data_IF_092444153543
#
_entry.id   IF_092444153543
#
_cell.length_a   1.000
_cell.length_b   1.000
_cell.length_c   1.000
_cell.angle_alpha   90.00
_cell.angle_beta   90.00
_cell.angle_gamma   90.00
#
_symmetry.space_group_name_H-M   'P 1'
#
loop_
_entity.id
_entity.type
_entity.pdbx_description
1 polymer ?
#
# COMPACT_ATOMS: atom_id res chain seq x y z
N UNK A 1 -4.21 -11.78 -23.53
CA UNK A 1 -4.82 -12.06 -21.89
C UNK A 1 -4.69 -10.48 -21.27
N UNK A 2 -5.69 -10.21 -20.81
CA UNK A 2 -5.97 -9.09 -20.01
C UNK A 2 -4.51 -9.41 -18.47
N UNK A 3 -3.76 -8.21 -18.61
CA UNK A 3 -2.94 -8.50 -17.42
C UNK A 3 -3.21 -8.57 -16.11
N UNK A 4 -3.34 -9.06 -15.29
CA UNK A 4 -3.76 -8.89 -13.80
C UNK A 4 -3.31 -8.21 -12.72
N UNK A 5 -3.98 -6.90 -12.52
CA UNK A 5 -3.09 -5.70 -11.97
C UNK A 5 -3.52 -5.91 -10.19
N UNK A 6 -2.53 -6.15 -9.81
CA UNK A 6 -2.98 -6.52 -8.07
C UNK A 6 -3.09 -4.94 -7.73
N UNK A 7 -3.94 -4.98 -6.90
CA UNK A 7 -4.47 -3.53 -6.01
C UNK A 7 -4.29 -3.44 -4.65
N UNK A 8 -3.60 -1.89 -4.19
CA UNK A 8 -3.25 -2.42 -2.71
C UNK A 8 -3.79 -1.00 -2.65
N UNK A 9 -4.84 -1.05 -1.87
CA UNK A 9 -5.39 0.32 -0.88
C UNK A 9 -4.79 0.73 -0.03
N UNK A 10 -4.52 2.34 0.09
CA UNK A 10 -4.01 2.61 1.38
C UNK A 10 -4.92 3.73 1.78
N UNK A 11 -5.22 3.70 3.32
CA UNK A 11 -6.28 4.93 3.76
C UNK A 11 -5.49 6.02 3.80
N UNK A 12 -6.79 6.71 4.25
CA UNK A 12 -5.71 8.42 4.55
C UNK A 12 -7.14 9.02 5.13
N UNK A 13 -6.17 9.61 6.51
CA UNK A 13 -7.75 10.44 7.51
C UNK A 13 -8.30 11.73 6.82
N UNK A 14 -7.51 12.32 5.43
CA UNK A 14 -7.91 13.44 5.32
C UNK A 14 -9.28 12.83 3.45
N UNK A 15 -9.41 11.63 3.69
CA UNK A 15 -9.87 11.59 2.26
C UNK A 15 -11.11 10.18 2.70
N UNK A 16 -10.74 9.48 3.93
CA UNK A 16 -11.79 8.78 4.28
C UNK A 16 -12.49 9.43 5.84
N UNK A 17 -13.96 9.05 6.36
CA UNK A 17 -14.92 9.06 7.05
C UNK A 17 -13.42 8.73 8.35
N UNK A 18 -13.74 9.88 9.62
CA UNK A 18 -12.87 9.70 10.55
C UNK A 18 -14.23 9.28 11.85
N UNK A 19 -15.38 8.83 11.79
CA UNK A 19 -16.14 8.35 12.54
C UNK A 19 -16.32 6.93 12.19
N UNK A 20 -16.71 5.61 12.92
CA UNK A 20 -16.88 4.26 13.00
C UNK A 20 -18.06 4.00 12.01
N UNK A 21 -19.06 4.36 11.75
CA UNK A 21 -20.18 4.10 11.38
C UNK A 21 -19.96 4.93 10.35
N UNK A 22 -19.57 5.96 9.63
CA UNK A 22 -19.52 6.48 8.42
C UNK A 22 -18.44 5.85 7.57
N UNK A 23 -17.29 5.27 8.31
CA UNK A 23 -15.64 4.84 7.79
C UNK A 23 -16.54 3.32 7.25
N UNK A 24 -17.48 2.93 8.48
CA UNK A 24 -18.04 0.93 7.91
C UNK A 24 -18.89 1.73 6.75
N UNK A 25 -19.68 2.37 6.43
CA UNK A 25 -19.99 2.55 5.06
C UNK A 25 -19.69 2.73 3.61
N UNK A 26 -18.87 4.00 4.45
CA UNK A 26 -17.92 4.30 2.98
C UNK A 26 -16.72 3.32 2.30
N UNK A 27 -16.22 2.54 3.94
CA UNK A 27 -14.89 2.06 3.41
C UNK A 27 -15.82 0.12 2.77
N UNK A 28 -17.28 -0.04 3.35
CA UNK A 28 -17.73 -0.90 2.58
C UNK A 28 -17.95 -1.02 1.15
N UNK A 29 -18.53 0.13 0.65
CA UNK A 29 -18.73 0.28 -0.46
C UNK A 29 -17.90 0.44 -1.80
N UNK A 30 -16.37 0.79 -0.90
CA UNK A 30 -14.96 0.83 -1.85
C UNK A 30 -15.18 -1.15 -1.95
N UNK A 31 -15.22 -1.76 -0.94
CA UNK A 31 -14.58 -3.19 -0.94
C UNK A 31 -15.83 -3.96 -2.03
N UNK A 32 -17.05 -3.90 -1.81
CA UNK A 32 -18.03 -3.73 -2.75
C UNK A 32 -17.74 -3.44 -4.53
N UNK A 33 -17.43 -2.31 -4.45
CA UNK A 33 -16.90 -1.86 -5.87
C UNK A 33 -15.92 -2.54 -6.71
N UNK A 34 -14.74 -2.17 -5.92
CA UNK A 34 -13.35 -2.61 -6.32
C UNK A 34 -12.86 -4.09 -5.79
N UNK A 35 -12.03 -4.61 -6.86
CA UNK A 35 -11.17 -5.60 -6.50
C UNK A 35 -9.85 -5.04 -5.59
N UNK A 36 -9.70 -5.86 -4.33
CA UNK A 36 -8.23 -5.32 -3.64
C UNK A 36 -7.81 -6.98 -3.12
N UNK A 37 -6.73 -7.06 -3.51
CA UNK A 37 -5.82 -7.71 -2.83
C UNK A 37 -4.76 -7.16 -1.55
N UNK A 38 -4.50 -6.01 -1.18
CA UNK A 38 -4.27 -5.66 -0.18
C UNK A 38 -4.72 -4.83 0.48
N UNK A 39 -5.10 -3.98 1.57
CA UNK A 39 -5.30 -2.94 2.12
C UNK A 39 -4.26 -2.58 3.35
N UNK A 40 -3.99 -1.36 3.59
CA UNK A 40 -3.38 -0.89 4.66
C UNK A 40 -3.95 0.42 5.41
N UNK A 41 -4.22 0.46 6.86
CA UNK A 41 -4.42 1.83 7.47
C UNK A 41 -3.59 2.51 7.19
N UNK A 42 -3.51 3.89 7.27
CA UNK A 42 -2.75 4.29 7.37
C UNK A 42 -3.04 5.90 7.63
N UNK A 43 -2.53 6.58 9.02
CA UNK A 43 -2.93 7.48 9.55
C UNK A 43 -1.61 8.61 9.49
N UNK A 44 -1.44 9.50 9.56
CA UNK A 44 0.08 10.31 9.40
C UNK A 44 -0.47 11.27 10.38
N UNK A 45 -1.62 11.37 10.98
CA UNK A 45 -1.89 12.68 12.37
C UNK A 45 -1.55 11.53 13.86
N UNK A 46 -0.86 10.49 13.46
CA UNK A 46 -0.97 9.87 14.45
C UNK A 46 -1.55 9.84 15.77
N UNK A 47 -2.96 9.99 15.02
CA UNK A 47 -4.01 10.15 16.21
C UNK A 47 -5.15 8.59 16.35
N UNK A 48 -4.30 7.72 16.08
CA UNK A 48 -5.01 6.25 15.65
C UNK A 48 -5.81 6.29 16.45
N UNK A 49 -7.40 5.90 15.87
CA UNK A 49 -8.69 6.13 16.65
C UNK A 49 -8.87 4.43 16.75
N UNK A 50 -8.62 3.39 18.09
CA UNK A 50 -8.63 2.45 18.01
C UNK A 50 -10.33 1.49 17.09
N UNK A 51 -11.50 2.47 16.98
CA UNK A 51 -12.88 2.21 17.19
C UNK A 51 -12.32 2.09 15.62
N UNK A 52 -11.92 3.04 14.66
CA UNK A 52 -11.65 2.62 13.43
C UNK A 52 -10.86 1.50 12.75
N UNK A 53 -9.63 1.19 13.24
CA UNK A 53 -8.57 -0.23 13.40
C UNK A 53 -9.78 -1.46 13.79
N UNK A 54 -10.62 -1.57 14.67
CA UNK A 54 -11.56 -2.83 14.54
C UNK A 54 -12.78 -2.57 13.01
N UNK A 55 -13.14 -1.23 12.97
CA UNK A 55 -13.77 -1.39 11.22
C UNK A 55 -12.97 -1.83 10.29
N UNK A 56 -11.82 -1.51 10.19
CA UNK A 56 -11.13 -1.98 9.19
C UNK A 56 -10.57 -3.35 9.02
N UNK A 57 -10.74 -3.89 10.15
CA UNK A 57 -10.02 -5.39 10.46
C UNK A 57 -11.32 -5.77 9.97
N UNK A 58 -12.22 -6.05 10.55
CA UNK A 58 -13.23 -6.61 10.55
C UNK A 58 -14.19 -6.48 9.29
N UNK A 59 -13.88 -5.26 8.64
CA UNK A 59 -14.21 -5.39 6.92
C UNK A 59 -13.27 -6.51 6.15
N UNK A 60 -11.86 -5.80 6.41
CA UNK A 60 -11.08 -6.73 5.50
C UNK A 60 -11.26 -8.17 5.62
N UNK A 61 -11.07 -8.59 7.00
CA UNK A 61 -11.60 -9.92 7.55
C UNK A 61 -12.39 -10.63 6.50
N UNK A 62 -13.82 -10.04 6.58
CA UNK A 62 -15.04 -10.52 5.73
C UNK A 62 -14.62 -10.49 4.18
N UNK A 63 -13.97 -9.38 3.72
CA UNK A 63 -13.82 -9.99 2.30
C UNK A 63 -12.17 -10.38 2.08
N UNK A 64 -11.63 -11.10 3.09
CA UNK A 64 -10.45 -12.00 3.36
C UNK A 64 -9.38 -11.08 2.32
N UNK A 65 -9.57 -9.77 2.68
CA UNK A 65 -8.33 -9.12 1.85
C UNK A 65 -7.17 -8.90 3.50
N UNK A 66 -6.39 -9.02 3.05
CA UNK A 66 -4.93 -9.26 4.02
C UNK A 66 -4.55 -7.74 4.65
N UNK A 67 -4.80 -7.55 5.91
CA UNK A 67 -4.52 -6.39 6.51
C UNK A 67 -3.09 -5.55 6.85
N UNK A 68 -2.73 -4.74 6.28
CA UNK A 68 -1.63 -3.93 6.84
C UNK A 68 -1.75 -2.54 7.76
N UNK A 69 -1.05 -2.05 8.43
CA UNK A 69 -1.11 -1.04 9.05
C UNK A 69 0.58 -0.03 8.66
N UNK A 70 0.10 0.89 8.39
CA UNK A 70 1.23 1.64 7.80
C UNK A 70 2.29 2.27 9.29
N UNK A 71 4.11 2.09 9.01
CA UNK A 71 4.32 2.55 10.30
C UNK A 71 4.25 2.60 11.91
N UNK A 72 3.80 1.58 12.07
CA UNK A 72 3.02 1.79 13.74
C UNK A 72 2.93 0.34 13.99
N UNK A 73 4.10 -0.19 14.30
CA UNK A 73 4.30 -1.94 14.79
C UNK A 73 3.70 -2.44 16.02
N UNK A 74 3.69 -1.68 16.96
CA UNK A 74 2.60 -2.00 18.23
C UNK A 74 1.63 -2.22 18.00
N UNK A 75 1.48 -1.16 17.52
CA UNK A 75 -0.60 -1.08 16.99
C UNK A 75 -0.85 -2.23 16.28
N UNK A 76 0.17 -2.83 15.20
CA UNK A 76 -0.14 -3.74 14.22
C UNK A 76 0.09 -5.36 15.50
N UNK A 77 0.91 -5.00 16.18
CA UNK A 77 0.69 -6.45 16.84
C UNK A 77 -0.55 -6.17 17.97
N UNK A 78 -0.90 -5.22 18.47
CA UNK A 78 -1.70 -5.30 19.37
C UNK A 78 -3.46 -5.76 19.02
N UNK A 79 -3.42 -4.97 17.93
CA UNK A 79 -4.72 -5.50 16.68
C UNK A 79 -4.27 -6.18 15.90
N UNK A 80 -3.73 -6.97 16.09
CA UNK A 80 -3.49 -8.31 14.90
C UNK A 80 -3.48 -8.24 13.87
N UNK A 81 -3.18 -7.30 13.22
CA UNK A 81 -2.99 -6.71 11.41
C UNK A 81 -2.18 -7.46 10.73
N UNK A 82 -2.72 -8.80 10.10
CA UNK A 82 -1.64 -9.43 9.48
C UNK A 82 0.00 -8.90 8.86
N UNK A 83 0.18 -7.78 8.42
CA UNK A 83 1.34 -7.09 8.00
C UNK A 83 1.56 -5.63 8.50
N UNK A 84 2.57 -5.39 8.40
CA UNK A 84 3.50 -4.19 8.34
C UNK A 84 3.69 -3.56 7.15
N UNK A 85 3.52 -1.79 7.08
CA UNK A 85 4.16 -1.10 5.88
C UNK A 85 5.01 -0.14 6.24
N UNK A 86 5.72 -0.91 6.49
CA UNK A 86 7.38 0.37 6.68
C UNK A 86 7.52 1.34 5.86
N UNK A 87 8.05 2.42 6.27
CA UNK A 87 7.93 3.70 5.87
C UNK A 87 9.75 4.03 5.40
N UNK A 88 10.48 4.77 4.54
CA UNK A 88 11.67 4.48 4.13
C UNK A 88 12.71 4.94 5.44
N UNK A 89 12.20 5.61 6.47
CA UNK A 89 13.21 5.15 7.60
C UNK A 89 12.90 4.15 8.50
N UNK A 90 12.09 3.34 8.17
CA UNK A 90 11.97 2.23 9.10
C UNK A 90 12.59 0.46 8.39
N UNK A 91 13.98 0.79 7.96
CA UNK A 91 14.59 0.12 7.18
C UNK A 91 15.13 -0.92 8.28
N UNK A 92 15.56 -0.61 9.24
CA UNK A 92 15.95 -1.53 10.36
C UNK A 92 14.98 -2.37 10.85
N UNK A 93 14.29 -1.27 10.82
CA UNK A 93 12.56 -2.35 11.81
C UNK A 93 12.48 -4.08 10.87
N UNK A 94 13.17 -4.01 9.49
CA UNK A 94 12.35 -4.95 8.89
C UNK A 94 12.47 -6.44 9.38
N UNK A 95 13.60 -7.00 9.56
CA UNK A 95 14.18 -8.02 10.33
C UNK A 95 13.02 -8.04 11.53
N UNK A 96 13.11 -7.48 12.02
CA UNK A 96 12.24 -7.68 13.46
C UNK A 96 10.52 -7.60 12.95
N UNK A 97 9.85 -7.16 12.24
CA UNK A 97 8.63 -6.93 11.59
C UNK A 97 8.00 -8.49 10.77
N UNK A 98 9.34 -9.01 10.32
CA UNK A 98 9.09 -10.51 9.43
C UNK A 98 9.24 -11.54 10.49
N UNK A 99 9.51 -11.35 12.20
CA UNK A 99 9.41 -12.35 12.97
C UNK A 99 7.60 -12.41 13.25
N UNK A 100 7.02 -10.88 13.50
CA UNK A 100 6.21 -11.07 13.95
C UNK A 100 4.97 -10.75 13.43
N UNK A 101 4.88 -10.41 12.18
CA UNK A 101 4.30 -9.88 10.74
C UNK A 101 3.95 -11.29 9.97
N UNK A 102 3.20 -11.55 9.50
CA UNK A 102 2.95 -12.36 7.78
C UNK A 102 3.24 -12.05 6.51
N UNK A 103 3.13 -10.27 6.63
CA UNK A 103 3.18 -9.46 5.70
C UNK A 103 4.29 -8.66 6.38
N UNK A 104 4.97 -7.93 5.45
CA UNK A 104 6.47 -6.89 5.48
C UNK A 104 6.30 -5.86 3.86
N UNK A 105 5.48 -4.91 4.02
CA UNK A 105 6.15 -3.97 2.90
C UNK A 105 6.56 -2.79 3.40
N UNK A 106 7.32 -2.05 2.25
CA UNK A 106 8.54 -0.92 2.46
C UNK A 106 8.20 -0.16 1.47
N UNK A 107 8.56 1.50 1.82
CA UNK A 107 8.32 2.29 0.85
C UNK A 107 9.71 2.53 0.52
N UNK A 108 10.23 2.63 -0.70
CA UNK A 108 11.10 2.97 -1.69
C UNK A 108 10.89 4.11 -2.36
N UNK A 109 11.92 5.27 -2.47
CA UNK A 109 11.74 5.99 -3.70
C UNK A 109 12.56 6.12 -4.34
N UNK A 110 13.73 5.30 -4.42
CA UNK A 110 15.17 5.11 -5.36
C UNK A 110 15.18 3.63 -5.50
N UNK A 111 15.89 2.93 -7.04
CA UNK A 111 16.55 2.07 -6.95
C UNK A 111 17.29 1.10 -5.87
N UNK A 112 18.03 1.92 -5.38
CA UNK A 112 19.14 1.40 -4.16
C UNK A 112 18.57 1.11 -3.16
N UNK A 113 17.12 2.17 -2.64
CA UNK A 113 16.56 1.80 -1.60
C UNK A 113 15.31 0.12 -1.82
N UNK A 114 14.94 0.58 -3.02
CA UNK A 114 14.02 -0.82 -3.16
C UNK A 114 14.92 -1.84 -3.26
N UNK A 115 16.41 -1.93 -3.83
CA UNK A 115 16.68 -3.56 -4.03
C UNK A 115 17.02 -3.66 -2.22
N UNK A 116 17.77 -2.45 -1.69
CA UNK A 116 17.94 -2.74 0.05
C UNK A 116 17.03 -3.62 0.39
N UNK A 117 15.95 -2.93 0.65
CA UNK A 117 14.26 -3.68 0.99
C UNK A 117 14.33 -5.21 0.50
N UNK A 118 14.17 -5.72 -0.72
CA UNK A 118 14.38 -6.45 -1.34
C UNK A 118 14.93 -7.53 -0.58
N UNK A 119 15.91 -7.43 -0.64
CA UNK A 119 17.60 -7.96 0.30
C UNK A 119 16.97 -8.53 1.68
N UNK A 120 16.21 -7.54 2.69
CA UNK A 120 15.83 -7.79 3.59
C UNK A 120 14.49 -8.95 3.60
N UNK A 121 14.02 -8.85 2.43
CA UNK A 121 13.18 -10.35 2.11
C UNK A 121 11.69 -9.81 2.67
N UNK A 122 11.17 -8.49 2.47
CA UNK A 122 10.39 -7.93 2.23
C UNK A 122 9.18 -8.40 0.89
N UNK A 123 7.95 -8.62 1.45
CA UNK A 123 6.90 -9.14 0.78
C UNK A 123 6.25 -8.56 -0.52
N UNK A 124 6.34 -7.22 0.17
CA UNK A 124 5.83 -6.19 -1.40
C UNK A 124 6.63 -4.65 -0.77
N UNK A 125 6.94 -3.87 -2.38
CA UNK A 125 7.48 -2.64 -2.18
C UNK A 125 6.90 -2.02 -2.89
N UNK A 126 7.03 -0.55 -2.28
CA UNK A 126 5.65 0.42 -3.32
C UNK A 126 6.88 1.50 -3.53
N UNK A 127 7.20 1.59 -4.87
CA UNK A 127 8.06 3.04 -5.38
C UNK A 127 7.07 4.06 -5.85
N UNK A 128 7.57 5.43 -5.61
CA UNK A 128 6.73 6.39 -5.10
C UNK A 128 7.49 7.69 -5.41
N UNK A 129 6.93 9.03 -5.81
CA UNK A 129 5.46 9.00 -6.56
C UNK A 129 6.36 9.04 -8.32
N UNK A 130 4.89 7.66 -8.37
CA UNK A 130 5.51 7.54 -10.19
C UNK A 130 4.73 8.88 -11.10
N UNK A 131 3.89 9.51 -10.92
CA UNK A 131 3.35 10.16 -11.35
C UNK A 131 2.99 11.70 -10.31
N UNK A 132 3.07 12.78 -10.96
CA UNK A 132 2.96 13.98 -9.80
C UNK A 132 1.70 13.88 -8.95
N UNK A 133 2.43 14.21 -7.68
CA UNK A 133 1.63 14.08 -6.10
C UNK A 133 1.59 15.17 -5.87
N UNK A 134 1.11 15.48 -5.17
CA UNK A 134 1.02 17.09 -4.14
C UNK A 134 2.25 16.81 -2.62
N UNK A 135 3.01 17.71 -2.49
CA UNK A 135 3.61 17.88 -1.39
C UNK A 135 4.73 16.43 -1.52
N UNK A 136 5.13 16.08 -2.95
CA UNK A 136 6.12 15.13 -3.42
C UNK A 136 6.96 15.81 -4.32
N UNK A 137 8.50 14.92 -4.26
CA UNK A 137 9.38 15.43 -5.26
C UNK A 137 9.05 15.50 -6.75
N UNK A 138 9.43 15.60 -7.74
CA UNK A 138 9.52 15.03 -9.24
C UNK A 138 8.99 13.81 -9.36
N UNK A 139 8.31 13.27 -9.87
CA UNK A 139 7.75 11.78 -10.17
C UNK A 139 8.61 10.93 -11.12
N UNK A 140 8.95 9.65 -10.77
CA UNK A 140 9.61 9.03 -11.22
C UNK A 140 9.64 8.49 -13.13
N UNK A 141 8.11 8.75 -12.97
CA UNK A 141 7.69 8.25 -14.84
C UNK A 141 7.32 6.71 -14.59
N UNK A 142 6.77 6.75 -15.64
CA UNK A 142 6.94 5.11 -16.05
C UNK A 142 8.17 4.80 -16.95
N UNK A 143 8.24 5.69 -17.36
CA UNK A 143 10.32 5.09 -17.60
C UNK A 143 10.81 4.50 -16.80
N UNK A 144 10.72 4.91 -15.23
CA UNK A 144 11.84 4.34 -14.47
C UNK A 144 11.04 3.27 -14.37
N UNK A 145 9.71 2.51 -14.37
CA UNK A 145 9.45 1.33 -14.36
C UNK A 145 9.77 0.65 -14.94
N UNK A 146 9.59 0.78 -16.55
CA UNK A 146 10.57 -0.24 -17.63
C UNK A 146 12.08 -0.01 -17.23
N UNK A 147 13.07 -0.06 -16.21
CA UNK A 147 14.41 -0.20 -16.13
C UNK A 147 14.04 -1.07 -15.18
N UNK A 148 12.99 -1.41 -14.50
CA UNK A 148 13.05 -2.85 -13.36
C UNK A 148 12.79 -3.78 -14.22
N UNK A 149 14.19 -4.76 -14.07
CA UNK A 149 14.13 -6.07 -14.05
C UNK A 149 13.26 -7.07 -13.01
N UNK A 150 12.29 -7.43 -13.30
CA UNK A 150 11.06 -7.74 -12.24
C UNK A 150 11.91 -8.92 -11.42
N UNK A 151 12.63 -9.94 -12.52
CA UNK A 151 13.21 -11.04 -12.68
C UNK A 151 14.42 -10.88 -11.36
N UNK A 152 14.92 -10.03 -11.49
CA UNK A 152 16.10 -9.11 -10.11
C UNK A 152 15.61 -9.44 -8.42
N UNK A 153 13.86 -9.15 -8.41
CA UNK A 153 13.60 -8.80 -7.59
C UNK A 153 12.43 -9.92 -7.45
N UNK A 154 12.60 -10.37 -5.60
CA UNK A 154 11.82 -11.19 -5.05
C UNK A 154 10.18 -10.79 -4.31
N UNK A 155 10.39 -9.52 -3.92
CA UNK A 155 9.11 -8.61 -3.59
C UNK A 155 8.52 -8.42 -4.81
N UNK A 156 6.92 -8.23 -4.66
CA UNK A 156 6.39 -7.72 -5.01
C UNK A 156 6.29 -6.11 -5.61
N UNK A 157 6.49 -5.70 -7.04
CA UNK A 157 6.85 -3.92 -6.59
C UNK A 157 5.47 -3.31 -7.21
N UNK A 158 5.06 -2.52 -6.29
CA UNK A 158 3.58 -1.73 -6.46
C UNK A 158 4.06 -0.41 -6.72
N UNK A 159 3.59 -0.14 -8.10
CA UNK A 159 3.69 1.34 -8.33
C UNK A 159 2.72 2.30 -7.71
N UNK A 160 2.89 3.47 -7.09
CA UNK A 160 2.46 4.05 -6.61
C UNK A 160 2.43 5.69 -6.57
N UNK A 161 1.34 6.63 -6.30
CA UNK A 161 1.36 7.84 -6.44
C UNK A 161 1.43 8.54 -7.93
N UNK A 162 0.11 9.22 -7.23
CA UNK A 162 -0.78 9.87 -8.88
C UNK A 162 -1.39 9.04 -9.16
N UNK A 163 -1.79 7.51 -9.16
CA UNK A 163 -2.51 6.99 -10.29
C UNK A 163 -4.29 7.01 -9.05
N UNK A 164 -4.61 7.74 -9.85
CA UNK A 164 -6.22 7.97 -9.49
C UNK A 164 -7.60 8.01 -10.32
N UNK A 165 -7.13 7.20 -11.68
CA UNK A 165 -7.94 6.50 -12.60
C UNK A 165 -7.55 5.68 -13.42
N UNK A 166 -8.56 5.13 -14.26
CA UNK A 166 -8.18 4.16 -15.28
C UNK A 166 -7.00 4.35 -16.35
N UNK A 167 -7.11 6.33 -16.62
CA UNK A 167 -5.96 6.66 -17.39
C UNK A 167 -4.55 6.13 -17.09
N UNK A 168 -4.15 6.88 -15.72
CA UNK A 168 -3.12 6.47 -15.02
C UNK A 168 -2.87 5.59 -14.68
N UNK A 169 -4.01 4.08 -14.46
CA UNK A 169 -3.48 2.90 -14.18
C UNK A 169 -3.13 2.45 -15.64
N UNK A 170 -3.93 2.78 -16.87
CA UNK A 170 -3.29 1.79 -18.31
C UNK A 170 -2.06 2.43 -18.30
N UNK A 171 -1.35 3.19 -18.21
CA UNK A 171 0.10 3.77 -17.88
C UNK A 171 0.59 2.74 -17.84
N UNK A 172 0.19 2.25 -16.04
CA UNK A 172 0.89 1.61 -15.45
C UNK A 172 0.81 -0.26 -16.41
N UNK A 173 -0.15 0.20 -16.71
CA UNK A 173 -0.61 -1.74 -17.62
C UNK A 173 0.40 -1.91 -18.81
N UNK A 174 1.14 -0.92 -19.35
CA UNK A 174 2.06 -0.65 -20.17
C UNK A 174 3.28 -1.20 -19.94
N UNK A 175 3.98 -1.30 -18.36
CA UNK A 175 5.42 -1.36 -17.77
C UNK A 175 5.12 -3.25 -17.41
N UNK A 176 6.38 -3.63 -17.19
CA UNK A 176 6.67 -5.05 -16.76
C UNK A 176 5.99 -4.76 -15.04
N UNK A 177 5.35 -4.02 -14.35
CA UNK A 177 4.60 -3.92 -13.41
C UNK A 177 3.13 -4.36 -13.74
N UNK A 178 3.46 -4.83 -12.68
CA UNK A 178 1.47 -5.82 -12.11
C UNK A 178 0.95 -5.84 -11.27
N UNK A 179 1.30 -4.73 -10.54
CA UNK A 179 0.68 -4.28 -8.79
C UNK A 179 0.37 -2.58 -9.17
N UNK A 180 -0.38 -2.26 -8.66
CA UNK A 180 -0.12 -0.53 -7.60
C UNK A 180 -1.04 -0.71 -6.71
N UNK A 181 -0.48 0.49 -6.17
CA UNK A 181 -0.86 1.01 -4.55
C UNK A 181 -1.33 2.59 -5.17
N UNK A 182 -2.78 2.79 -4.11
CA UNK A 182 -3.48 4.16 -4.34
C UNK A 182 -4.31 4.41 -3.35
N UNK A 183 -4.29 5.45 -2.69
CA UNK A 183 -5.16 6.01 -1.77
C UNK A 183 -6.40 7.07 -2.23
N UNK A 184 -6.21 7.16 -4.00
CA UNK A 184 -7.40 8.06 -4.12
C UNK A 184 -8.23 7.10 -5.46
N UNK A 185 -7.42 6.16 -5.72
CA UNK A 185 -8.00 5.41 -7.22
C UNK A 185 -9.70 5.09 -7.04
N UNK A 186 -9.57 4.50 -5.64
CA UNK A 186 -10.78 3.76 -4.78
C UNK A 186 -11.67 4.42 -4.55
N UNK A 187 -11.81 5.60 -4.92
CA UNK A 187 -12.77 6.70 -4.17
C UNK A 187 -13.48 7.22 -5.43
N UNK A 188 -13.41 6.66 -6.47
CA UNK A 188 -14.08 7.39 -7.93
C UNK A 188 -15.26 6.20 -8.70
#
# INVERSE_FOLDING_TARGET
>A
MRKIIKAYLITSPTLYPTTPLEFDTFYKKILDTHKIDFACYRDKTLAFNPKLLEVFLRLNQSYKIPSLINSNFELGMCFGFDGLHCNASQMDLILEAKRKFSLVFFSAHTKEILKKADLLGVNGITISPIFKTPNKGEPLGVEFLNTLKLEDYKAEIFALGGIINSQTLSKIATTPIKSFASIRYFLN
#
